data_IF_799793556873
#
_entry.id   IF_799793556873
#
_cell.length_a   1.000
_cell.length_b   1.000
_cell.length_c   1.000
_cell.angle_alpha   90.00
_cell.angle_beta   90.00
_cell.angle_gamma   90.00
#
_symmetry.space_group_name_H-M   'P 1'
#
loop_
_entity.id
_entity.type
_entity.pdbx_description
1 polymer ?
#
# COMPACT_ATOMS: atom_id res chain seq x y z
N UNK A 1 16.09 63.34 -41.93
CA UNK A 1 15.91 62.20 -42.32
C UNK A 1 16.83 61.72 -41.53
N UNK A 2 16.04 61.61 -39.69
CA UNK A 2 17.07 60.49 -38.83
C UNK A 2 16.05 59.61 -38.30
N UNK A 3 16.62 58.28 -39.28
CA UNK A 3 15.94 57.07 -38.69
C UNK A 3 16.59 56.43 -37.34
N UNK A 4 15.66 56.24 -36.37
CA UNK A 4 15.95 56.07 -34.92
C UNK A 4 15.58 54.04 -34.73
N UNK A 5 17.08 53.68 -34.41
CA UNK A 5 16.69 52.07 -34.40
C UNK A 5 16.41 51.75 -33.48
N UNK A 6 14.85 51.40 -32.96
CA UNK A 6 15.15 50.24 -31.24
C UNK A 6 15.59 49.67 -31.59
N UNK A 7 16.77 48.83 -31.22
CA UNK A 7 17.06 47.88 -30.22
C UNK A 7 16.28 47.23 -29.09
N UNK A 8 15.03 46.49 -29.34
CA UNK A 8 14.73 45.89 -28.45
C UNK A 8 15.55 44.77 -28.19
N UNK A 9 16.29 44.72 -27.08
CA UNK A 9 17.16 43.09 -26.15
C UNK A 9 15.49 42.60 -25.53
N UNK A 10 14.88 41.32 -26.04
CA UNK A 10 14.30 41.00 -25.34
C UNK A 10 15.67 39.66 -24.32
N UNK A 11 15.78 39.52 -23.42
CA UNK A 11 16.48 39.16 -22.47
C UNK A 11 15.28 37.89 -21.91
N UNK A 12 15.77 36.50 -23.15
CA UNK A 12 14.79 35.17 -22.75
C UNK A 12 15.15 35.06 -21.30
N UNK A 13 14.75 34.79 -20.47
CA UNK A 13 15.40 34.36 -19.02
C UNK A 13 14.80 32.68 -19.46
N UNK A 14 15.69 32.07 -20.18
CA UNK A 14 15.49 30.80 -19.61
C UNK A 14 15.64 30.11 -18.13
N UNK A 15 14.75 29.91 -17.19
CA UNK A 15 14.57 29.33 -15.93
C UNK A 15 14.77 27.92 -16.18
N UNK A 16 16.01 27.33 -16.35
CA UNK A 16 15.99 25.90 -15.90
C UNK A 16 15.87 25.65 -15.22
N UNK A 17 14.75 24.89 -15.10
CA UNK A 17 14.01 24.55 -13.77
C UNK A 17 14.61 22.83 -13.54
N UNK A 18 16.20 22.57 -12.81
CA UNK A 18 16.58 21.47 -12.74
C UNK A 18 15.74 20.57 -12.11
N UNK A 19 14.18 20.12 -12.75
CA UNK A 19 13.77 18.92 -12.54
C UNK A 19 14.63 17.82 -11.70
N UNK A 20 15.13 17.44 -11.08
CA UNK A 20 15.57 16.76 -10.23
C UNK A 20 15.16 14.97 -11.00
N UNK A 21 15.55 14.38 -11.86
CA UNK A 21 15.69 13.15 -12.47
C UNK A 21 14.82 12.15 -11.17
N UNK A 22 13.63 12.14 -11.41
CA UNK A 22 13.45 11.04 -10.05
C UNK A 22 13.90 9.28 -10.46
N UNK A 23 15.15 9.29 -10.17
CA UNK A 23 15.09 8.02 -10.37
C UNK A 23 14.54 6.81 -9.86
N UNK A 24 13.51 6.34 -10.59
CA UNK A 24 12.77 5.45 -10.23
C UNK A 24 11.97 4.89 -11.64
N UNK A 25 11.58 3.33 -11.45
CA UNK A 25 10.96 3.02 -12.41
C UNK A 25 9.28 2.46 -11.77
N UNK A 26 8.86 3.14 -13.08
CA UNK A 26 7.11 2.59 -12.51
C UNK A 26 6.52 1.30 -13.22
N UNK A 27 5.64 1.28 -12.46
CA UNK A 27 4.94 0.14 -12.94
C UNK A 27 3.38 0.38 -13.07
N UNK A 28 2.96 -0.21 -14.23
CA UNK A 28 1.50 0.06 -14.48
C UNK A 28 0.67 -1.16 -14.43
N UNK A 29 -0.09 -1.47 -13.46
CA UNK A 29 -0.73 -3.07 -13.36
C UNK A 29 -2.33 -2.99 -14.31
N UNK A 30 -2.76 -3.40 -15.35
CA UNK A 30 -3.67 -3.14 -15.92
C UNK A 30 -4.65 -4.47 -15.54
N UNK A 31 -5.73 -4.30 -15.89
CA UNK A 31 -6.23 -5.83 -16.26
C UNK A 31 -6.36 -5.88 -17.88
N UNK A 32 -7.25 -6.92 -18.43
CA UNK A 32 -7.08 -7.43 -19.60
C UNK A 32 -7.43 -6.45 -20.76
N UNK A 33 -8.16 -5.42 -20.47
CA UNK A 33 -9.11 -4.51 -20.95
C UNK A 33 -8.33 -2.84 -20.62
N UNK A 34 -6.99 -3.04 -20.29
CA UNK A 34 -6.48 -2.15 -20.29
C UNK A 34 -6.98 -1.00 -18.90
N UNK A 35 -7.62 -1.18 -18.10
CA UNK A 35 -8.03 -0.74 -17.16
C UNK A 35 -7.56 -0.78 -15.72
N UNK A 36 -7.18 0.54 -15.14
CA UNK A 36 -5.94 0.62 -14.04
C UNK A 36 -6.63 -0.41 -12.93
N UNK A 37 -5.97 -0.77 -12.32
CA UNK A 37 -6.22 -2.21 -10.60
C UNK A 37 -5.63 -1.28 -10.05
N UNK A 38 -6.27 -0.73 -9.22
CA UNK A 38 -6.25 -0.05 -7.87
C UNK A 38 -5.93 -1.15 -6.41
N UNK A 39 -4.74 -0.80 -5.48
CA UNK A 39 -4.45 -1.83 -4.42
C UNK A 39 -3.70 -3.26 -5.03
N UNK A 40 -3.02 -2.82 -6.12
CA UNK A 40 -2.75 -4.12 -6.30
C UNK A 40 -1.66 -4.59 -5.36
N UNK A 41 -0.53 -5.52 -5.48
CA UNK A 41 0.37 -5.29 -4.65
C UNK A 41 1.23 -5.95 -5.52
N UNK A 42 2.49 -5.33 -5.07
CA UNK A 42 3.82 -5.99 -5.98
C UNK A 42 4.88 -6.41 -4.93
N UNK A 43 5.41 -7.51 -4.71
CA UNK A 43 6.32 -7.84 -3.99
C UNK A 43 7.36 -8.08 -4.37
N UNK A 44 8.90 -7.48 -4.28
CA UNK A 44 10.11 -7.75 -4.98
C UNK A 44 11.21 -8.54 -3.99
N UNK A 45 11.36 -9.57 -4.73
CA UNK A 45 12.40 -10.62 -4.25
C UNK A 45 13.88 -9.43 -4.33
N UNK A 46 14.36 -8.51 -3.18
CA UNK A 46 15.40 -8.39 -3.84
C UNK A 46 17.11 -8.92 -3.53
N UNK A 47 18.20 -8.48 -4.17
CA UNK A 47 19.12 -9.58 -4.32
C UNK A 47 20.19 -9.01 -3.27
N UNK A 48 20.11 -7.26 -3.01
CA UNK A 48 21.09 -7.75 -1.50
C UNK A 48 20.79 -8.41 -0.37
N UNK A 49 21.80 -8.19 0.27
CA UNK A 49 21.57 -9.24 1.73
C UNK A 49 20.99 -7.45 2.39
N UNK A 50 19.57 -8.25 2.98
CA UNK A 50 19.02 -7.40 3.82
C UNK A 50 20.34 -7.68 5.38
N UNK A 51 20.81 -6.34 5.72
CA UNK A 51 21.16 -5.67 6.72
C UNK A 51 19.90 -6.51 8.06
N UNK A 52 19.66 -7.43 8.74
CA UNK A 52 19.04 -7.65 9.22
C UNK A 52 19.08 -6.75 10.63
N UNK A 53 18.37 -6.09 10.34
CA UNK A 53 18.22 -4.58 11.37
C UNK A 53 17.05 -5.17 11.87
N UNK A 54 16.54 -6.06 12.72
CA UNK A 54 15.65 -6.34 13.08
C UNK A 54 14.91 -5.31 13.93
N UNK A 55 13.81 -4.87 12.80
CA UNK A 55 13.05 -3.63 12.49
C UNK A 55 12.06 -3.80 13.66
N UNK A 56 11.94 -3.44 15.00
CA UNK A 56 10.54 -3.64 16.23
C UNK A 56 9.20 -3.98 14.87
N UNK A 57 8.77 -4.90 15.40
CA UNK A 57 7.70 -5.36 15.03
C UNK A 57 6.05 -3.67 15.29
N UNK A 58 5.38 -3.59 14.06
CA UNK A 58 4.68 -2.10 14.05
C UNK A 58 3.28 -2.81 14.66
N UNK A 59 2.62 -2.02 14.68
CA UNK A 59 0.87 -1.88 15.13
C UNK A 59 0.34 -1.48 14.24
N UNK A 60 -0.18 -1.92 13.04
CA UNK A 60 -0.67 -1.14 12.25
C UNK A 60 -2.34 -1.59 12.49
N UNK A 61 -3.24 -0.61 11.92
CA UNK A 61 -4.90 -0.28 11.93
C UNK A 61 -5.32 -0.86 10.68
N UNK A 62 -6.80 -1.64 10.83
CA UNK A 62 -7.51 -1.86 10.28
C UNK A 62 -8.60 -1.75 10.79
N UNK A 63 -9.19 -0.58 10.69
CA UNK A 63 -10.21 0.23 11.03
C UNK A 63 -11.56 -0.33 10.70
N UNK A 64 -12.95 -0.06 11.09
CA UNK A 64 -14.28 -0.35 10.51
C UNK A 64 -14.96 0.94 10.56
N UNK A 65 -15.16 1.44 9.26
CA UNK A 65 -15.87 2.87 9.30
C UNK A 65 -16.77 2.08 7.97
N UNK A 66 -18.27 2.80 7.89
CA UNK A 66 -19.18 2.89 7.36
C UNK A 66 -19.89 1.14 6.40
N UNK A 67 -19.13 0.47 7.71
CA UNK A 67 -19.50 -1.08 7.30
C UNK A 67 -18.47 -1.54 6.35
N UNK A 68 -17.14 -1.17 6.40
CA UNK A 68 -16.47 -1.26 5.41
C UNK A 68 -14.61 -1.48 6.60
N UNK A 69 -13.60 -2.15 5.46
CA UNK A 69 -12.29 -2.44 6.39
C UNK A 69 -11.93 -1.40 5.57
N UNK A 70 -11.38 -0.09 6.33
CA UNK A 70 -10.61 1.08 5.97
C UNK A 70 -8.87 0.90 6.55
N UNK A 71 -7.85 0.66 5.74
CA UNK A 71 -7.99 0.31 4.54
C UNK A 71 -8.42 -0.49 4.30
N UNK A 72 -8.99 -0.96 2.42
CA UNK A 72 -9.09 -1.84 2.02
C UNK A 72 -8.66 -3.51 2.00
N UNK A 73 -7.43 -2.98 1.35
CA UNK A 73 -6.18 -3.60 1.33
C UNK A 73 -5.18 -3.40 2.28
N UNK A 74 -5.27 -4.06 3.63
CA UNK A 74 -3.10 -3.59 4.34
C UNK A 74 -2.15 -4.08 4.17
N UNK A 75 -1.15 -3.72 4.03
CA UNK A 75 0.60 -4.54 3.80
C UNK A 75 0.95 -4.01 4.98
N UNK A 76 1.44 -5.62 5.65
CA UNK A 76 2.18 -5.87 6.67
C UNK A 76 3.41 -6.38 6.80
N UNK A 77 4.23 -6.31 7.32
CA UNK A 77 5.67 -7.31 7.47
C UNK A 77 5.43 -8.88 8.47
N UNK A 78 5.78 -9.74 8.30
CA UNK A 78 5.54 -10.52 9.14
C UNK A 78 6.21 -10.23 10.33
N UNK A 79 5.55 -10.92 11.59
CA UNK A 79 6.01 -10.50 13.26
C UNK A 79 5.33 -8.93 13.51
N UNK A 80 4.27 -8.09 12.19
CA UNK A 80 3.78 -7.20 13.08
C UNK A 80 2.62 -7.43 13.46
N UNK A 81 1.85 -6.28 14.12
CA UNK A 81 0.59 -6.55 15.46
C UNK A 81 -0.23 -6.11 13.84
N UNK A 82 -1.70 -5.87 13.51
CA UNK A 82 -3.11 -5.45 13.70
C UNK A 82 -3.83 -5.07 14.89
N UNK A 83 -4.21 -4.23 15.01
CA UNK A 83 -5.58 -3.49 15.42
C UNK A 83 -6.36 -3.43 14.71
N UNK A 84 -7.71 -3.51 15.22
CA UNK A 84 -8.68 -3.59 14.86
C UNK A 84 -9.84 -2.64 15.57
N UNK A 85 -9.56 -1.47 15.20
CA UNK A 85 -10.49 -0.74 15.77
C UNK A 85 -12.05 -0.70 15.43
N UNK A 86 -13.45 -0.15 15.95
CA UNK A 86 -14.66 -0.01 14.88
C UNK A 86 -15.13 1.32 15.54
N UNK A 87 -14.70 1.87 14.45
CA UNK A 87 -14.87 3.26 14.27
C UNK A 87 -16.48 3.75 13.89
N UNK A 88 -17.55 2.67 13.25
CA UNK A 88 -18.85 3.06 13.44
C UNK A 88 -19.49 2.71 14.62
N UNK A 89 -20.86 3.48 14.43
CA UNK A 89 -21.57 3.64 15.19
C UNK A 89 -22.82 2.18 15.42
N UNK A 90 -22.05 0.88 14.79
CA UNK A 90 -22.74 -0.08 15.22
C UNK A 90 -21.82 -1.54 15.57
N UNK A 91 -22.14 -2.66 15.73
CA UNK A 91 -20.66 -3.22 16.39
C UNK A 91 -20.79 -4.03 15.03
N UNK A 92 -19.73 -4.61 14.98
CA UNK A 92 -18.63 -5.48 13.84
C UNK A 92 -18.28 -7.05 14.75
N UNK A 93 -18.13 -7.69 13.79
CA UNK A 93 -18.12 -9.31 13.85
C UNK A 93 -16.59 -9.50 13.06
N UNK A 94 -15.57 -9.19 13.47
CA UNK A 94 -14.25 -9.55 12.52
C UNK A 94 -13.55 -11.23 12.21
N UNK A 95 -13.32 -11.58 11.42
CA UNK A 95 -13.23 -12.65 11.41
C UNK A 95 -12.32 -13.28 10.12
N UNK A 96 -10.97 -13.94 10.77
CA UNK A 96 -10.44 -14.70 8.98
C UNK A 96 -10.39 -16.09 9.45
N UNK A 97 -10.86 -16.84 8.33
CA UNK A 97 -10.19 -18.47 8.38
C UNK A 97 -9.36 -18.71 6.91
N UNK A 98 -8.53 -17.37 6.53
CA UNK A 98 -7.24 -17.94 5.78
C UNK A 98 -6.18 -18.60 7.04
N UNK A 99 -5.52 -19.55 6.17
CA UNK A 99 -4.65 -20.78 6.82
C UNK A 99 -3.29 -19.87 7.39
N UNK A 100 -3.29 -18.61 7.27
CA UNK A 100 -1.95 -17.82 7.31
C UNK A 100 -2.25 -16.94 8.80
N UNK A 101 -3.35 -17.03 9.68
CA UNK A 101 -3.87 -16.38 10.44
C UNK A 101 -5.47 -16.61 10.75
N UNK A 102 -6.14 -17.16 11.52
CA UNK A 102 -7.59 -18.15 11.51
C UNK A 102 -7.78 -17.37 12.84
N UNK A 103 -8.57 -16.64 13.06
CA UNK A 103 -9.21 -15.31 14.34
C UNK A 103 -10.27 -15.55 14.50
N UNK A 104 -11.05 -15.32 15.28
CA UNK A 104 -12.86 -14.55 15.28
C UNK A 104 -12.65 -13.13 16.46
N UNK A 105 -12.86 -12.25 16.09
CA UNK A 105 -13.43 -11.23 17.19
C UNK A 105 -14.89 -11.15 17.35
N UNK A 106 -15.34 -11.28 18.33
CA UNK A 106 -17.11 -11.34 18.65
C UNK A 106 -17.35 -10.13 18.65
N UNK A 107 -18.49 -9.87 17.85
CA UNK A 107 -19.53 -8.29 18.24
C UNK A 107 -18.60 -7.75 18.96
N UNK A 108 -18.03 -5.86 18.73
CA UNK A 108 -17.64 -5.30 19.16
C UNK A 108 -18.02 -3.74 19.03
N UNK A 109 -17.69 -3.04 19.84
CA UNK A 109 -17.58 -1.40 19.15
C UNK A 109 -16.79 -0.60 19.90
N UNK A 110 -16.02 0.07 19.45
CA UNK A 110 -15.03 1.15 19.76
C UNK A 110 -13.69 0.82 19.80
N UNK A 111 -13.15 0.48 20.94
CA UNK A 111 -11.58 0.09 20.81
C UNK A 111 -11.37 -1.65 20.53
N UNK A 112 -10.72 -1.94 19.87
CA UNK A 112 -10.42 -2.98 19.45
C UNK A 112 -9.78 -4.19 20.76
N UNK A 113 -9.84 -5.31 21.04
CA UNK A 113 -9.18 -6.24 22.11
C UNK A 113 -8.03 -5.68 21.96
N UNK A 114 -6.60 -6.36 22.66
CA UNK A 114 -4.94 -7.15 22.53
C UNK A 114 -5.13 -7.02 20.55
N UNK A 115 -3.91 -5.68 19.62
CA UNK A 115 -3.85 -6.34 18.66
C UNK A 115 -3.28 -8.04 18.32
N UNK A 116 -3.31 -8.41 16.99
CA UNK A 116 -2.96 -9.48 16.67
C UNK A 116 -1.93 -9.27 15.77
N UNK A 117 -1.12 -10.61 16.10
CA UNK A 117 0.31 -11.00 15.65
C UNK A 117 0.06 -11.67 14.51
N UNK A 118 0.75 -11.05 13.10
CA UNK A 118 1.26 -12.04 12.08
C UNK A 118 2.26 -12.35 11.78
N UNK A 119 2.67 -13.99 11.78
CA UNK A 119 4.30 -14.37 12.11
C UNK A 119 4.37 -15.39 10.64
N UNK A 120 3.11 -15.40 9.60
CA UNK A 120 3.88 -16.27 8.56
C UNK A 120 3.07 -15.61 7.30
N UNK A 121 3.95 -15.65 6.18
CA UNK A 121 3.53 -14.55 4.75
C UNK A 121 2.21 -14.72 4.41
N UNK A 122 2.04 -14.34 3.17
CA UNK A 122 0.48 -14.64 2.97
C UNK A 122 -0.78 -13.62 2.87
N UNK A 123 -1.69 -14.12 2.77
CA UNK A 123 -2.73 -13.15 2.75
C UNK A 123 -4.14 -13.82 3.53
N UNK A 124 -4.42 -12.88 4.75
CA UNK A 124 -5.78 -13.23 5.21
C UNK A 124 -6.71 -12.45 4.94
N UNK A 125 -7.59 -12.91 4.58
CA UNK A 125 -8.70 -12.55 3.99
C UNK A 125 -9.90 -12.24 5.16
N UNK A 126 -10.67 -10.73 5.41
CA UNK A 126 -11.60 -10.54 6.70
C UNK A 126 -12.67 -10.68 6.41
N UNK A 127 -13.58 -11.41 7.23
CA UNK A 127 -15.02 -10.90 6.90
C UNK A 127 -15.77 -10.20 8.25
N UNK A 128 -17.23 -9.83 7.85
CA UNK A 128 -17.76 -9.73 9.06
C UNK A 128 -18.84 -10.49 8.85
N UNK A 129 -19.59 -11.10 10.01
CA UNK A 129 -20.64 -11.99 9.97
C UNK A 129 -21.94 -11.42 9.94
N UNK A 130 -22.01 -9.83 10.23
CA UNK A 130 -23.49 -9.33 10.05
C UNK A 130 -23.49 -8.31 8.97
N UNK A 131 -22.40 -8.91 7.88
CA UNK A 131 -22.41 -7.74 6.67
C UNK A 131 -21.95 -8.43 5.72
N UNK A 132 -22.51 -8.98 4.62
CA UNK A 132 -21.35 -10.07 3.77
C UNK A 132 -20.73 -9.45 2.82
N UNK A 133 -20.96 -8.03 2.64
CA UNK A 133 -20.48 -7.09 1.80
C UNK A 133 -18.66 -6.57 2.53
N UNK A 134 -18.83 -7.11 4.16
CA UNK A 134 -17.65 -6.21 4.28
C UNK A 134 -16.97 -7.48 4.34
N UNK A 135 -15.55 -7.15 3.50
CA UNK A 135 -14.60 -7.61 3.37
C UNK A 135 -13.23 -6.88 3.06
N UNK A 136 -12.16 -7.35 3.64
CA UNK A 136 -10.81 -6.79 3.65
C UNK A 136 -9.86 -7.79 3.48
N UNK A 137 -8.71 -7.53 3.39
CA UNK A 137 -7.38 -8.15 3.03
C UNK A 137 -6.37 -7.48 3.80
N UNK A 138 -5.60 -8.60 4.01
CA UNK A 138 -3.81 -8.51 4.91
C UNK A 138 -3.34 -8.54 4.24
N UNK A 139 -2.27 -7.96 3.22
CA UNK A 139 -1.03 -8.75 3.00
C UNK A 139 0.23 -9.17 3.59
N UNK A 140 0.64 -9.99 4.34
CA UNK A 140 1.30 -10.51 5.02
C UNK A 140 3.10 -10.33 3.96
N UNK A 141 4.08 -9.18 3.86
CA UNK A 141 5.11 -9.83 3.04
C UNK A 141 6.00 -10.56 3.65
N UNK A 142 6.66 -11.65 2.69
CA UNK A 142 8.08 -11.53 3.34
C UNK A 142 8.71 -11.35 2.71
N UNK A 143 9.36 -10.30 2.12
CA UNK A 143 10.06 -9.52 1.38
C UNK A 143 9.85 -8.05 1.95
N UNK A 144 10.85 -6.86 2.20
CA UNK A 144 10.70 -5.83 3.04
C UNK A 144 10.21 -4.59 1.75
N UNK A 145 10.26 -4.93 0.56
CA UNK A 145 10.35 -4.40 -1.07
C UNK A 145 8.87 -4.51 -1.19
N UNK A 146 7.90 -3.83 -0.64
CA UNK A 146 6.58 -4.35 -1.31
C UNK A 146 5.79 -2.98 -1.66
N UNK A 147 4.98 -2.63 -2.72
CA UNK A 147 4.46 -1.35 -3.36
C UNK A 147 3.33 -1.67 -3.37
N UNK A 148 2.29 -0.77 -3.66
CA UNK A 148 0.67 -0.87 -3.86
C UNK A 148 0.23 0.17 -4.58
N UNK A 149 -0.37 -0.28 -5.89
CA UNK A 149 -0.77 0.84 -6.69
C UNK A 149 -1.91 1.75 -6.43
N UNK A 150 -2.02 3.02 -7.09
CA UNK A 150 -2.56 4.02 -6.76
C UNK A 150 -3.98 3.84 -7.87
N UNK A 151 -4.43 5.07 -8.08
CA UNK A 151 -6.01 4.72 -8.48
C UNK A 151 -5.63 4.92 -10.31
N UNK A 152 -4.68 5.17 -10.46
CA UNK A 152 -4.14 4.93 -11.37
C UNK A 152 -3.76 3.37 -11.91
N UNK A 153 -3.55 2.63 -11.41
CA UNK A 153 -2.52 1.75 -11.53
C UNK A 153 -1.29 1.35 -11.65
N UNK A 154 -0.95 2.56 -10.91
CA UNK A 154 0.65 2.98 -11.03
C UNK A 154 1.33 2.21 -9.68
N UNK A 155 2.49 2.20 -9.62
CA UNK A 155 3.52 1.91 -8.61
C UNK A 155 5.36 2.77 -8.85
N UNK A 156 5.85 2.75 -7.97
CA UNK A 156 6.73 3.33 -8.22
C UNK A 156 7.74 3.20 -7.52
N UNK A 157 8.87 2.20 -7.77
CA UNK A 157 10.37 1.68 -7.26
C UNK A 157 11.42 2.18 -7.75
N UNK A 158 12.19 2.96 -6.37
CA UNK A 158 13.55 3.93 -6.74
C UNK A 158 14.46 2.27 -7.82
N UNK A 159 15.42 3.19 -8.26
CA UNK A 159 16.03 2.26 -9.42
C UNK A 159 17.59 1.91 -8.59
N UNK A 160 17.46 2.10 -7.45
CA UNK A 160 18.78 1.90 -6.76
C UNK A 160 18.32 0.46 -6.24
N UNK A 161 17.38 -0.05 -6.05
CA UNK A 161 16.96 -1.16 -5.41
C UNK A 161 16.79 -2.41 -6.69
N UNK A 162 18.06 -3.37 -6.42
CA UNK A 162 18.09 -4.62 -7.39
C UNK A 162 17.11 -5.84 -7.03
N UNK A 163 16.54 -5.84 -7.91
CA UNK A 163 15.25 -7.37 -7.74
C UNK A 163 15.91 -8.25 -8.80
N UNK A 164 15.07 -9.52 -8.49
CA UNK A 164 15.42 -10.84 -9.32
C UNK A 164 13.80 -11.11 -9.23
N UNK A 165 12.86 -11.10 -9.17
CA UNK A 165 11.65 -10.91 -9.34
C UNK A 165 10.32 -10.44 -9.07
N UNK A 166 8.99 -9.95 -9.27
CA UNK A 166 8.15 -9.46 -8.70
C UNK A 166 7.39 -10.84 -9.02
N UNK A 167 6.40 -10.31 -7.34
CA UNK A 167 5.17 -11.11 -7.11
C UNK A 167 4.20 -10.33 -7.26
N UNK A 168 2.83 -10.52 -7.87
CA UNK A 168 1.55 -9.48 -8.16
C UNK A 168 0.75 -10.50 -7.21
N UNK A 169 0.02 -9.84 -6.92
CA UNK A 169 -1.34 -9.69 -5.84
C UNK A 169 -2.64 -8.82 -6.39
N UNK A 170 -3.66 -9.36 -6.81
CA UNK A 170 -4.72 -8.15 -7.08
C UNK A 170 -6.01 -8.65 -6.62
#
# INVERSE_FOLDING_TARGET
MKSYLLNASYQFFVLLMLVGQVNADQFIVQDQHGLPIENAILEFSVTSPITTNITPANTLIMDQINKRFEPEVLVIKQHDFVSFPNSDNIRHHVYSFSAVKPFELKLYSGKSKAPLQFNNAGISVLGCNIHDSMVGYIYIANSTQVLITDKQGIATLDRTIKYQSIKLWQ
#
